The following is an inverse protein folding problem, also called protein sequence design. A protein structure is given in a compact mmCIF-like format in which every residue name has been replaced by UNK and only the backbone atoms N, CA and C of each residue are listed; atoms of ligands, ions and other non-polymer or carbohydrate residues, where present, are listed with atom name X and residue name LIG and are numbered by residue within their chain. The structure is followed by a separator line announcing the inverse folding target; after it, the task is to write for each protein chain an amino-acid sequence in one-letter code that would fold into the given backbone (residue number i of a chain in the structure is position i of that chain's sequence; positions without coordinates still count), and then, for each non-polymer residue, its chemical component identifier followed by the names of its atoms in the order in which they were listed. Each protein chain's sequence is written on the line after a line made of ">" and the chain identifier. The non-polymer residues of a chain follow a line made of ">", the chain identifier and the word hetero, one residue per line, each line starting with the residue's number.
data_IF_160375054552
#
_entry.id   IF_160375054552
#
_cell.length_a   1.000
_cell.length_b   1.000
_cell.length_c   1.000
_cell.angle_alpha   90.00
_cell.angle_beta   90.00
_cell.angle_gamma   90.00
#
_symmetry.space_group_name_H-M   'P 1'
#
loop_
_entity.id
_entity.type
_entity.pdbx_description
1 polymer ?
#
# COMPACT_ATOMS: atom_id res chain seq x y z
N UNK A 1 -28.41 0.15 36.11
CA UNK A 1 -29.30 0.78 36.71
C UNK A 1 -30.06 0.72 37.83
N UNK A 2 -30.94 -0.04 37.53
CA UNK A 2 -32.23 -1.07 38.51
C UNK A 2 -31.14 -1.65 39.43
N UNK A 3 -29.94 -2.27 39.87
CA UNK A 3 -29.64 -2.91 40.44
C UNK A 3 -28.72 -2.26 41.77
N UNK A 4 -28.16 -0.76 41.19
CA UNK A 4 -27.41 -0.07 41.92
C UNK A 4 -27.81 1.03 42.08
N UNK A 5 -28.59 1.58 41.93
CA UNK A 5 -29.34 3.06 41.98
C UNK A 5 -28.79 4.12 41.22
N UNK A 6 -28.26 3.99 40.14
CA UNK A 6 -26.93 4.50 39.51
C UNK A 6 -27.82 5.56 38.09
N UNK A 7 -27.62 6.58 38.29
CA UNK A 7 -28.23 7.84 36.98
C UNK A 7 -27.89 7.79 36.07
N UNK A 8 -28.66 7.93 34.88
CA UNK A 8 -28.17 7.79 34.03
C UNK A 8 -26.75 8.25 33.02
N UNK A 9 -26.66 9.72 33.48
CA UNK A 9 -24.94 10.05 32.79
C UNK A 9 -23.73 8.96 33.67
N UNK A 10 -24.21 8.29 34.79
CA UNK A 10 -22.83 8.00 34.79
C UNK A 10 -22.96 6.54 34.54
N UNK A 11 -23.89 5.66 34.01
CA UNK A 11 -24.15 4.61 33.62
C UNK A 11 -23.73 4.87 32.13
N UNK A 12 -23.44 5.63 31.34
CA UNK A 12 -23.19 5.67 30.08
C UNK A 12 -21.63 5.85 30.11
N UNK A 13 -21.33 6.70 31.19
CA UNK A 13 -19.71 7.04 31.63
C UNK A 13 -19.35 5.75 31.96
N UNK A 14 -19.54 5.17 32.49
CA UNK A 14 -19.01 3.79 32.80
C UNK A 14 -18.79 3.02 32.33
N UNK A 15 -20.02 2.59 30.87
CA UNK A 15 -19.71 1.98 30.01
C UNK A 15 -18.67 2.29 28.82
N UNK A 16 -18.71 3.37 28.39
CA UNK A 16 -17.73 4.41 27.70
C UNK A 16 -16.24 4.33 28.23
N UNK A 17 -16.48 4.34 29.98
CA UNK A 17 -15.10 4.29 30.19
C UNK A 17 -13.87 3.22 30.00
N UNK A 18 -15.09 1.33 30.29
CA UNK A 18 -14.62 0.45 30.84
C UNK A 18 -14.12 -0.18 28.79
N UNK A 19 -14.99 0.52 28.26
CA UNK A 19 -14.72 0.40 26.96
C UNK A 19 -13.06 0.92 26.07
N UNK A 20 -13.12 1.85 27.28
CA UNK A 20 -12.12 3.04 26.85
C UNK A 20 -12.22 3.64 25.59
N UNK A 21 -13.27 4.10 25.31
CA UNK A 21 -13.96 4.70 24.30
C UNK A 21 -14.48 6.38 24.38
N UNK A 22 -13.42 7.09 23.79
CA UNK A 22 -12.98 8.55 24.32
C UNK A 22 -14.24 8.81 23.71
N UNK A 23 -14.43 8.16 22.11
CA UNK A 23 -15.58 9.26 21.00
C UNK A 23 -17.23 8.50 21.77
N UNK A 24 -17.20 7.40 22.69
CA UNK A 24 -18.36 7.29 23.40
C UNK A 24 -18.40 8.45 24.65
N UNK A 25 -17.52 8.61 25.79
CA UNK A 25 -17.61 9.81 26.16
C UNK A 25 -18.19 11.20 25.57
N UNK A 26 -17.90 11.58 24.59
CA UNK A 26 -17.76 12.65 23.82
C UNK A 26 -20.09 12.52 23.57
N UNK A 27 -20.11 11.74 23.04
CA UNK A 27 -21.71 11.18 22.96
C UNK A 27 -21.99 10.95 23.99
N UNK A 28 -21.60 10.47 25.36
CA UNK A 28 -22.55 11.10 26.74
C UNK A 28 -22.40 12.10 26.83
N UNK A 29 -21.47 12.73 26.85
CA UNK A 29 -21.98 14.48 27.27
C UNK A 29 -22.75 15.34 26.50
N UNK A 30 -22.50 14.81 25.08
CA UNK A 30 -23.54 15.88 24.53
C UNK A 30 -24.81 15.23 24.36
N UNK A 31 -25.51 13.92 25.11
CA UNK A 31 -26.68 13.73 24.66
C UNK A 31 -27.42 13.98 26.40
N UNK A 32 -26.33 13.64 27.83
CA UNK A 32 -26.58 13.78 28.82
C UNK A 32 -26.45 15.12 29.08
N UNK A 33 -26.15 15.79 28.45
CA UNK A 33 -25.42 17.24 29.15
C UNK A 33 -25.04 17.45 30.61
N UNK A 34 -24.28 16.29 30.94
CA UNK A 34 -24.06 15.94 32.55
C UNK A 34 -22.73 15.77 33.05
N UNK A 35 -21.81 16.52 33.23
CA UNK A 35 -20.74 16.15 34.07
C UNK A 35 -20.08 14.84 34.85
N UNK A 36 -21.14 14.19 35.03
CA UNK A 36 -21.34 13.13 35.93
C UNK A 36 -21.12 12.06 34.67
N UNK A 37 -21.18 11.91 33.41
CA UNK A 37 -21.02 10.87 32.61
C UNK A 37 -19.09 10.87 32.44
N UNK A 38 -18.42 12.44 32.32
CA UNK A 38 -16.99 12.74 32.82
C UNK A 38 -16.16 12.14 33.66
N UNK A 39 -17.26 11.68 34.78
CA UNK A 39 -16.63 11.62 36.12
C UNK A 39 -16.53 10.14 35.99
N UNK A 40 -17.89 9.44 35.57
CA UNK A 40 -17.62 7.94 36.12
C UNK A 40 -17.14 7.10 34.83
N UNK A 41 -16.36 8.27 33.80
CA UNK A 41 -15.83 7.94 32.52
C UNK A 41 -14.19 7.53 33.00
N UNK A 42 -13.84 8.60 33.91
CA UNK A 42 -12.39 8.81 34.00
C UNK A 42 -12.56 8.09 35.80
N UNK A 43 -13.02 7.41 36.05
CA UNK A 43 -13.03 5.89 37.13
C UNK A 43 -13.15 4.61 36.43
N UNK A 44 -13.57 4.48 35.34
CA UNK A 44 -14.02 3.25 34.66
C UNK A 44 -12.96 2.97 33.57
N UNK A 45 -11.98 3.98 32.96
CA UNK A 45 -11.02 3.80 32.43
C UNK A 45 -9.79 3.11 32.36
N UNK A 46 -9.29 3.29 33.44
CA UNK A 46 -7.84 2.41 34.30
C UNK A 46 -8.22 1.22 34.13
N UNK A 47 -9.46 0.36 34.62
CA UNK A 47 -9.76 -0.73 34.51
C UNK A 47 -9.87 -1.29 33.19
N UNK A 48 -10.84 -0.15 32.10
CA UNK A 48 -10.98 -0.61 31.00
C UNK A 48 -9.51 -0.81 30.26
N UNK A 49 -8.42 -0.55 30.37
CA UNK A 49 -7.33 -0.44 30.06
C UNK A 49 -6.43 -1.75 30.50
N UNK A 50 -6.44 -1.92 31.90
CA UNK A 50 -5.86 -3.12 32.61
C UNK A 50 -6.71 -3.68 32.22
N UNK A 51 -7.81 -4.32 32.03
CA UNK A 51 -8.58 -5.05 31.32
C UNK A 51 -8.04 -5.79 29.95
N UNK A 52 -7.99 -4.62 29.29
CA UNK A 52 -7.42 -4.92 27.45
C UNK A 52 -6.30 -5.71 27.83
N UNK A 53 -5.30 -4.75 28.36
CA UNK A 53 -4.08 -5.61 28.84
C UNK A 53 -3.82 -6.72 29.27
N UNK A 54 -4.46 -7.39 30.19
CA UNK A 54 -4.76 -8.45 30.92
C UNK A 54 -5.44 -9.56 29.75
N UNK A 55 -6.14 -9.44 28.94
CA UNK A 55 -6.92 -9.77 28.03
C UNK A 55 -5.87 -10.44 26.91
N UNK A 56 -5.13 -9.36 26.55
CA UNK A 56 -4.80 -9.34 25.49
C UNK A 56 -3.40 -10.23 25.41
N UNK A 57 -3.05 -10.19 27.11
CA UNK A 57 -1.43 -11.07 27.46
C UNK A 57 -2.40 -12.36 27.97
N UNK A 58 -3.48 -12.68 28.05
CA UNK A 58 -3.72 -13.90 29.12
C UNK A 58 -4.05 -15.05 27.52
N UNK A 59 -5.01 -14.21 26.46
CA UNK A 59 -5.61 -15.23 25.31
C UNK A 59 -4.62 -15.92 25.19
N UNK A 60 -3.53 -15.58 24.40
CA UNK A 60 -2.85 -16.57 23.45
C UNK A 60 -2.36 -17.97 24.78
N UNK A 61 -2.76 -17.71 25.77
CA UNK A 61 -2.24 -18.77 26.91
C UNK A 61 -3.41 -19.72 27.02
N UNK A 62 -4.60 -18.76 27.47
CA UNK A 62 -5.98 -19.40 27.05
C UNK A 62 -6.75 -20.49 25.96
N UNK A 63 -6.07 -19.69 24.83
CA UNK A 63 -6.31 -20.44 23.77
C UNK A 63 -5.32 -21.50 23.40
N UNK A 64 -3.93 -21.55 24.20
CA UNK A 64 -3.15 -22.28 23.77
C UNK A 64 -2.58 -22.20 22.14
N UNK A 65 -2.20 -20.33 22.23
CA UNK A 65 -1.93 -20.32 20.67
C UNK A 65 -0.47 -20.41 21.04
N UNK A 66 0.52 -20.62 20.13
CA UNK A 66 1.84 -20.51 19.69
C UNK A 66 1.98 -19.19 19.06
N UNK A 67 2.46 -18.07 19.90
CA UNK A 67 2.90 -16.81 19.07
C UNK A 67 3.76 -16.80 17.99
N UNK A 68 4.72 -17.41 18.46
CA UNK A 68 5.59 -17.49 17.14
C UNK A 68 5.68 -18.30 16.27
N UNK A 69 4.60 -19.71 16.05
CA UNK A 69 4.26 -20.48 15.36
C UNK A 69 3.66 -19.23 14.48
N UNK A 70 2.28 -18.73 15.09
CA UNK A 70 1.26 -17.58 13.95
C UNK A 70 2.17 -16.77 13.08
N UNK A 71 2.86 -16.14 13.99
CA UNK A 71 4.09 -14.91 13.64
C UNK A 71 4.48 -15.71 12.12
N UNK A 72 5.17 -16.89 12.66
CA UNK A 72 6.03 -17.88 11.15
C UNK A 72 4.32 -17.88 10.15
N UNK A 73 3.77 -18.56 10.41
CA UNK A 73 2.81 -18.35 9.77
C UNK A 73 1.67 -17.60 8.59
N UNK A 74 1.99 -16.17 9.57
CA UNK A 74 1.42 -15.27 9.29
C UNK A 74 2.93 -14.45 7.72
N UNK A 75 3.75 -14.78 8.18
CA UNK A 75 4.82 -14.58 7.40
C UNK A 75 4.84 -14.92 6.21
N UNK A 76 4.94 -16.32 6.17
CA UNK A 76 4.63 -17.12 5.25
C UNK A 76 3.69 -16.68 3.97
N UNK A 77 2.44 -16.58 4.80
CA UNK A 77 1.09 -16.11 4.29
C UNK A 77 1.57 -14.78 3.26
N UNK A 78 2.15 -14.03 4.21
CA UNK A 78 2.58 -12.61 3.33
C UNK A 78 3.45 -12.63 2.38
N UNK A 79 3.82 -13.50 2.59
CA UNK A 79 5.48 -14.09 1.44
C UNK A 79 4.50 -14.63 0.56
N UNK A 80 3.76 -15.23 0.26
CA UNK A 80 2.97 -15.62 -0.44
C UNK A 80 1.94 -14.82 -1.17
N UNK A 81 1.42 -13.45 -0.83
CA UNK A 81 0.86 -12.55 -1.23
C UNK A 81 1.90 -12.07 -1.79
N UNK A 82 3.21 -11.40 -1.66
CA UNK A 82 3.86 -10.23 -1.60
C UNK A 82 5.11 -11.23 -1.71
N UNK A 83 5.38 -12.17 -2.69
CA UNK A 83 6.74 -12.46 -3.39
C UNK A 83 7.96 -11.89 -2.90
N UNK A 84 9.18 -12.10 -1.89
CA UNK A 84 9.97 -10.90 -2.55
C UNK A 84 10.96 -11.38 -4.27
N UNK A 85 11.12 -10.32 -4.36
CA UNK A 85 11.37 -10.10 -5.64
C UNK A 85 12.98 -10.45 -5.89
N UNK A 86 13.49 -11.76 -6.60
CA UNK A 86 14.64 -11.80 -6.77
C UNK A 86 15.41 -11.60 -8.25
N UNK A 87 17.03 -11.42 -8.80
CA UNK A 87 17.33 -10.78 -10.04
C UNK A 87 18.04 -12.37 -10.62
N UNK A 88 17.54 -13.08 -11.64
CA UNK A 88 18.62 -13.71 -12.35
C UNK A 88 19.11 -13.74 -13.50
N UNK A 89 19.91 -14.68 -13.82
CA UNK A 89 20.32 -14.74 -15.25
C UNK A 89 20.22 -15.94 -15.96
N UNK A 90 19.65 -16.21 -17.07
CA UNK A 90 19.23 -17.25 -17.95
C UNK A 90 19.82 -16.94 -19.33
N UNK A 91 20.35 -18.74 -19.80
CA UNK A 91 20.79 -18.65 -21.19
C UNK A 91 19.83 -19.17 -21.63
N UNK A 92 19.71 -18.33 -23.38
CA UNK A 92 18.96 -19.17 -23.97
C UNK A 92 18.92 -20.30 -24.33
N UNK A 93 18.27 -21.28 -24.02
CA UNK A 93 18.69 -22.83 -24.54
C UNK A 93 17.43 -23.33 -25.62
N UNK A 94 16.40 -22.91 -25.08
CA UNK A 94 15.44 -23.76 -25.83
C UNK A 94 15.01 -22.79 -26.84
N UNK A 95 15.02 -23.90 -28.07
CA UNK A 95 14.56 -23.60 -29.50
C UNK A 95 13.28 -23.23 -29.72
N UNK A 96 12.55 -23.30 -28.69
CA UNK A 96 11.18 -22.62 -29.32
C UNK A 96 10.76 -21.19 -29.08
N UNK A 97 12.11 -20.50 -28.34
CA UNK A 97 12.15 -19.03 -28.49
C UNK A 97 13.06 -18.51 -29.28
N UNK A 98 13.58 -19.24 -30.15
CA UNK A 98 15.04 -18.44 -31.14
C UNK A 98 13.94 -18.23 -32.44
N UNK A 99 15.19 -16.83 -32.66
CA UNK A 99 14.11 -15.53 -33.48
C UNK A 99 12.40 -15.49 -33.27
N UNK A 100 12.83 -15.05 -32.15
CA UNK A 100 11.29 -14.70 -31.67
C UNK A 100 11.31 -13.44 -30.71
N UNK A 101 10.44 -12.63 -31.21
CA UNK A 101 10.50 -11.02 -30.37
C UNK A 101 9.55 -11.75 -29.04
N UNK A 102 10.29 -10.93 -27.86
CA UNK A 102 9.22 -10.85 -26.48
C UNK A 102 8.29 -10.84 -26.58
N UNK A 103 7.29 -9.69 -27.37
CA UNK A 103 6.36 -9.75 -27.57
C UNK A 103 5.86 -11.40 -28.05
N UNK A 104 6.27 -11.68 -29.54
CA UNK A 104 5.69 -13.02 -29.69
C UNK A 104 5.46 -14.44 -28.52
N UNK A 105 6.55 -14.14 -28.13
CA UNK A 105 6.95 -15.11 -26.92
C UNK A 105 6.02 -15.06 -25.78
N UNK A 106 5.42 -13.79 -25.30
CA UNK A 106 4.71 -13.49 -24.27
C UNK A 106 4.79 -13.45 -23.10
N UNK A 107 6.32 -14.01 -22.71
CA UNK A 107 7.52 -13.72 -21.58
C UNK A 107 6.69 -13.30 -20.13
N UNK A 108 6.35 -11.99 -20.34
CA UNK A 108 6.04 -11.11 -19.11
C UNK A 108 4.65 -11.76 -18.84
N UNK A 109 3.63 -11.92 -19.89
CA UNK A 109 2.24 -12.47 -19.59
C UNK A 109 2.08 -13.45 -18.96
N UNK A 110 2.71 -14.24 -19.34
CA UNK A 110 3.46 -15.93 -19.11
C UNK A 110 3.92 -16.39 -17.63
N UNK A 111 4.43 -15.73 -17.33
CA UNK A 111 5.79 -15.55 -16.08
C UNK A 111 5.23 -15.19 -14.95
N UNK A 112 4.89 -13.21 -15.54
CA UNK A 112 4.74 -12.37 -14.50
C UNK A 112 6.28 -11.67 -13.94
N UNK A 113 7.36 -12.66 -14.91
CA UNK A 113 9.18 -11.88 -14.71
C UNK A 113 9.32 -10.95 -15.60
N UNK A 114 10.14 -9.80 -15.08
CA UNK A 114 10.41 -8.98 -15.82
C UNK A 114 11.96 -8.58 -16.76
N UNK A 115 11.88 -8.56 -17.62
CA UNK A 115 13.29 -8.91 -18.26
C UNK A 115 13.77 -7.82 -18.54
N UNK A 116 14.96 -7.49 -17.56
CA UNK A 116 15.69 -5.92 -17.67
C UNK A 116 17.02 -5.85 -18.32
N UNK A 117 17.43 -6.91 -18.66
CA UNK A 117 18.79 -6.37 -19.12
C UNK A 117 18.71 -7.75 -20.51
N UNK A 118 19.22 -8.04 -21.59
CA UNK A 118 19.47 -8.40 -22.81
C UNK A 118 21.15 -8.59 -23.18
N UNK A 119 22.15 -9.30 -23.45
CA UNK A 119 23.26 -9.57 -23.41
C UNK A 119 23.26 -10.49 -24.78
N UNK A 120 23.35 -9.85 -25.87
CA UNK A 120 23.53 -10.17 -27.28
C UNK A 120 24.80 -10.29 -27.87
N UNK A 121 25.94 -11.26 -27.77
CA UNK A 121 26.94 -11.61 -28.28
C UNK A 121 27.57 -10.75 -26.71
N UNK A 122 28.66 -9.36 -27.35
CA UNK A 122 29.19 -8.25 -26.03
C UNK A 122 27.99 -7.35 -25.79
N UNK A 123 27.20 -7.20 -26.25
CA UNK A 123 26.18 -6.33 -26.89
C UNK A 123 25.15 -6.49 -25.35
N UNK A 124 25.11 -5.45 -24.49
CA UNK A 124 24.31 -5.54 -22.96
C UNK A 124 23.06 -4.58 -23.74
N UNK A 125 21.89 -4.65 -23.74
CA UNK A 125 21.02 -3.73 -24.03
C UNK A 125 19.85 -4.04 -23.03
N UNK A 126 18.64 -2.76 -23.22
CA UNK A 126 17.15 -2.53 -22.11
C UNK A 126 16.59 -3.38 -23.75
N UNK A 127 16.08 -4.56 -23.30
CA UNK A 127 14.83 -5.30 -24.26
C UNK A 127 13.84 -4.71 -24.14
N UNK A 128 13.14 -4.88 -25.69
CA UNK A 128 11.80 -3.86 -25.82
C UNK A 128 10.72 -5.18 -26.36
N UNK A 129 9.65 -4.73 -26.41
CA UNK A 129 8.56 -5.74 -27.34
C UNK A 129 9.16 -6.46 -28.02
N UNK A 130 9.86 -5.88 -29.09
CA UNK A 130 10.16 -5.91 -30.77
C UNK A 130 11.55 -7.04 -30.47
N UNK A 131 12.49 -6.74 -29.26
CA UNK A 131 13.71 -7.52 -28.88
C UNK A 131 13.45 -8.98 -29.31
N UNK A 132 14.18 -9.55 -30.83
CA UNK A 132 14.51 -10.62 -31.03
C UNK A 132 15.75 -11.27 -30.18
N UNK A 133 14.90 -12.96 -29.58
CA UNK A 133 16.64 -13.66 -28.73
C UNK A 133 16.69 -14.52 -30.00
N UNK A 134 18.11 -14.82 -29.60
CA UNK A 134 18.85 -15.82 -30.07
C UNK A 134 19.79 -16.50 -29.06
N UNK A 135 19.77 -17.54 -30.25
CA UNK A 135 20.39 -19.11 -29.39
C UNK A 135 22.03 -18.18 -28.64
N UNK A 136 22.05 -18.76 -27.14
CA UNK A 136 23.24 -18.33 -26.34
C UNK A 136 23.06 -17.25 -26.08
N UNK A 137 22.38 -16.27 -25.96
CA UNK A 137 21.71 -14.40 -25.56
C UNK A 137 21.27 -15.12 -24.10
N UNK A 138 22.24 -14.06 -23.01
CA UNK A 138 21.87 -14.27 -21.58
C UNK A 138 20.82 -13.17 -21.04
N UNK A 139 19.80 -13.33 -20.47
CA UNK A 139 18.72 -12.18 -20.76
C UNK A 139 18.64 -12.46 -18.66
N UNK A 140 18.78 -11.23 -18.18
CA UNK A 140 18.74 -10.72 -16.73
C UNK A 140 16.48 -10.67 -16.31
N UNK A 141 16.34 -11.12 -15.51
CA UNK A 141 15.15 -11.23 -15.07
C UNK A 141 14.90 -11.16 -13.75
N UNK A 142 13.61 -10.12 -13.41
CA UNK A 142 13.92 -9.83 -12.13
C UNK A 142 11.98 -10.67 -11.90
N UNK A 143 11.83 -10.93 -10.71
CA UNK A 143 10.57 -11.49 -10.22
C UNK A 143 10.45 -12.39 -9.31
N UNK A 144 9.57 -13.17 -8.81
CA UNK A 144 9.32 -14.06 -7.66
C UNK A 144 10.14 -15.09 -8.10
N UNK A 145 10.64 -16.12 -6.95
CA UNK A 145 11.07 -17.34 -7.17
C UNK A 145 10.48 -18.22 -8.19
N UNK A 146 8.79 -18.13 -7.96
CA UNK A 146 8.11 -18.97 -9.22
C UNK A 146 8.18 -18.32 -10.42
N UNK A 147 7.69 -16.89 -10.20
CA UNK A 147 8.00 -16.56 -12.06
C UNK A 147 9.22 -16.55 -12.52
N UNK A 148 10.54 -16.82 -11.99
CA UNK A 148 11.72 -17.34 -12.74
C UNK A 148 11.82 -17.92 -12.99
N UNK A 149 11.10 -19.33 -12.07
CA UNK A 149 11.42 -20.81 -12.23
C UNK A 149 10.05 -21.19 -13.64
N UNK A 150 8.96 -20.54 -13.85
CA UNK A 150 8.21 -20.00 -14.84
C UNK A 150 8.93 -19.84 -16.15
N UNK A 151 9.89 -18.76 -15.84
CA UNK A 151 10.71 -18.33 -17.03
C UNK A 151 11.93 -19.21 -17.40
N UNK A 152 12.30 -19.91 -16.71
CA UNK A 152 13.11 -20.86 -16.79
C UNK A 152 13.29 -22.04 -17.82
N UNK A 153 11.60 -22.55 -17.34
CA UNK A 153 11.10 -23.58 -18.70
C UNK A 153 10.84 -23.08 -19.67
N UNK A 154 10.53 -21.62 -19.66
CA UNK A 154 10.57 -20.92 -20.87
C UNK A 154 11.73 -20.65 -21.88
N UNK A 155 12.95 -20.41 -21.39
CA UNK A 155 13.71 -19.42 -22.46
C UNK A 155 15.28 -20.73 -21.96
N UNK A 156 15.16 -21.30 -20.75
CA UNK A 156 16.52 -21.96 -20.95
C UNK A 156 16.80 -22.31 -19.64
N UNK A 157 18.24 -22.53 -19.07
CA UNK A 157 18.81 -22.59 -18.17
C UNK A 157 19.70 -21.28 -17.29
N UNK A 158 19.12 -21.48 -15.98
CA UNK A 158 19.79 -20.49 -14.68
C UNK A 158 20.89 -20.23 -14.53
N UNK A 159 21.53 -19.05 -14.66
CA UNK A 159 23.35 -19.19 -14.10
C UNK A 159 23.18 -18.09 -12.79
N UNK A 160 24.23 -18.12 -12.35
CA UNK A 160 24.57 -17.20 -11.58
C UNK A 160 25.29 -16.26 -12.23
N UNK A 161 25.20 -14.91 -11.50
CA UNK A 161 25.85 -13.72 -11.53
C UNK A 161 24.41 -12.63 -11.73
N UNK A 162 25.15 -11.37 -12.25
CA UNK A 162 24.74 -10.36 -12.80
C UNK A 162 25.29 -9.78 -13.93
N UNK A 163 24.63 -9.67 -14.49
CA UNK A 163 24.97 -8.83 -15.96
C UNK A 163 24.83 -7.42 -15.68
N UNK A 164 26.21 -6.58 -16.03
CA UNK A 164 27.18 -5.57 -16.11
C UNK A 164 25.98 -4.25 -16.58
N UNK A 165 26.07 -3.78 -16.07
CA UNK A 165 25.20 -2.35 -16.61
C UNK A 165 26.08 -1.61 -17.65
N UNK A 166 25.64 -1.38 -18.83
CA UNK A 166 26.30 -0.54 -19.94
C UNK A 166 26.87 0.36 -19.72
N UNK A 167 27.90 1.17 -19.95
CA UNK A 167 28.33 2.45 -19.29
C UNK A 167 27.70 3.58 -19.47
N UNK A 168 26.18 3.54 -20.55
CA UNK A 168 25.52 4.40 -20.80
C UNK A 168 23.87 4.24 -19.75
N UNK A 169 24.00 3.41 -18.69
CA UNK A 169 22.40 2.31 -18.18
C UNK A 169 22.75 2.32 -16.68
N UNK A 170 21.66 3.36 -16.38
CA UNK A 170 21.91 3.43 -14.46
C UNK A 170 20.74 2.66 -14.50
N UNK A 171 20.64 2.28 -12.79
CA UNK A 171 19.35 2.25 -12.06
C UNK A 171 19.01 3.17 -11.13
N UNK A 172 17.67 3.75 -10.92
CA UNK A 172 17.42 4.99 -10.30
C UNK A 172 16.29 4.41 -9.38
N UNK A 173 16.04 4.59 -8.20
CA UNK A 173 14.31 4.50 -7.46
C UNK A 173 13.90 5.79 -7.74
N UNK A 174 12.99 6.07 -8.35
CA UNK A 174 12.68 7.17 -8.60
C UNK A 174 10.75 6.88 -7.73
N UNK A 175 11.04 8.57 -7.23
CA UNK A 175 9.48 8.36 -6.06
C UNK A 175 8.44 9.55 -7.07
N UNK A 176 7.02 8.71 -6.66
CA UNK A 176 5.77 8.89 -7.15
C UNK A 176 5.41 9.94 -6.07
N UNK A 177 5.26 11.52 -6.82
CA UNK A 177 5.40 12.69 -5.78
C UNK A 177 4.21 13.69 -7.01
N UNK A 178 4.13 13.12 -7.80
CA UNK A 178 3.09 14.01 -8.96
C UNK A 178 0.99 13.89 -8.77
N UNK A 179 0.55 14.87 -8.48
CA UNK A 179 -0.69 14.37 -8.56
C UNK A 179 -1.50 13.78 -9.17
N UNK A 180 -1.05 14.02 -10.28
CA UNK A 180 -1.30 13.68 -11.78
C UNK A 180 -1.71 12.19 -12.37
N UNK A 181 -0.31 11.87 -11.52
CA UNK A 181 0.24 10.09 -12.17
C UNK A 181 -0.43 9.24 -11.37
N UNK A 182 -1.08 9.63 -10.03
CA UNK A 182 -1.92 9.07 -9.18
C UNK A 182 -3.34 8.24 -9.83
N UNK A 183 -3.35 6.92 -9.40
CA UNK A 183 -4.54 6.30 -9.71
C UNK A 183 -4.23 5.84 -11.35
N UNK A 184 -3.68 6.33 -12.08
CA UNK A 184 -3.30 5.98 -13.63
C UNK A 184 -2.26 4.60 -13.25
N UNK A 185 -2.23 3.88 -14.35
CA UNK A 185 -1.97 2.41 -14.56
C UNK A 185 -0.81 2.72 -15.29
N UNK A 186 0.32 1.98 -14.75
CA UNK A 186 1.76 1.90 -15.24
C UNK A 186 1.69 1.50 -16.44
N UNK A 187 1.18 0.88 -17.22
CA UNK A 187 0.88 0.11 -18.47
C UNK A 187 0.78 1.74 -19.36
N UNK A 188 -0.24 2.53 -18.96
CA UNK A 188 -0.52 3.70 -19.51
C UNK A 188 0.71 5.15 -19.64
N UNK A 189 1.23 4.47 -19.03
CA UNK A 189 2.39 5.50 -19.29
C UNK A 189 3.77 5.42 -20.11
N UNK A 190 3.65 4.23 -20.78
CA UNK A 190 4.39 3.24 -21.32
C UNK A 190 6.04 4.03 -21.97
N UNK A 191 6.41 3.89 -20.65
CA UNK A 191 7.66 4.32 -20.09
C UNK A 191 8.48 3.62 -20.98
N UNK A 192 8.61 2.66 -21.52
CA UNK A 192 9.40 1.50 -22.71
C UNK A 192 9.59 2.73 -23.94
N UNK A 193 8.54 2.64 -24.38
CA UNK A 193 8.44 3.46 -25.33
C UNK A 193 8.79 4.75 -25.37
N UNK A 194 8.64 5.53 -24.44
CA UNK A 194 8.84 7.44 -24.44
C UNK A 194 9.97 7.47 -24.05
N UNK A 195 10.50 6.88 -23.16
CA UNK A 195 11.46 6.92 -22.43
C UNK A 195 13.01 5.66 -22.36
N UNK A 196 12.93 4.72 -22.94
CA UNK A 196 13.53 3.79 -23.17
C UNK A 196 14.15 3.12 -21.92
N UNK A 197 13.05 2.96 -20.79
CA UNK A 197 13.52 2.63 -19.81
C UNK A 197 12.32 1.71 -19.12
N UNK A 198 12.86 0.90 -18.60
CA UNK A 198 12.32 -0.62 -17.86
C UNK A 198 11.80 -0.58 -16.05
N UNK A 199 10.87 -0.67 -15.21
CA UNK A 199 10.22 -0.77 -14.49
C UNK A 199 10.20 -2.37 -13.91
N UNK A 200 11.24 -2.22 -12.97
CA UNK A 200 11.81 -3.59 -12.57
C UNK A 200 11.41 -4.25 -11.69
N UNK A 201 10.41 -3.22 -10.58
CA UNK A 201 9.80 -3.38 -8.95
C UNK A 201 9.17 -2.17 -8.70
N UNK A 202 7.89 -2.26 -7.78
CA UNK A 202 7.98 -0.97 -7.22
C UNK A 202 7.69 -1.14 -5.81
N UNK A 203 7.93 -0.55 -4.92
CA UNK A 203 8.01 -0.95 -3.32
C UNK A 203 7.27 0.57 -2.85
N UNK A 204 6.11 -0.11 -2.89
CA UNK A 204 4.56 0.78 -1.46
C UNK A 204 4.56 -0.22 -0.08
N UNK A 205 4.70 1.30 0.77
CA UNK A 205 4.57 1.06 2.22
C UNK A 205 6.14 -0.37 2.80
N UNK A 206 7.13 -0.15 2.02
CA UNK A 206 7.56 -1.61 2.16
C UNK A 206 7.82 -2.85 1.91
N UNK A 207 6.70 -3.04 1.04
CA UNK A 207 6.14 -4.20 0.30
C UNK A 207 6.72 -3.85 -1.30
N UNK A 208 7.45 -5.23 -1.85
CA UNK A 208 7.86 -5.18 -3.44
C UNK A 208 7.05 -5.58 -4.07
N UNK A 209 6.54 -4.73 -4.90
CA UNK A 209 5.19 -5.58 -6.17
C UNK A 209 6.13 -5.62 -7.53
N UNK A 210 5.88 -6.62 -8.05
CA UNK A 210 6.08 -6.97 -9.64
C UNK A 210 5.28 -5.94 -10.26
N UNK A 211 5.83 -5.20 -11.26
CA UNK A 211 5.48 -3.68 -11.29
C UNK A 211 4.31 -4.86 -12.88
N UNK A 212 3.31 -4.69 -12.96
CA UNK A 212 2.17 -4.87 -14.01
C UNK A 212 1.89 -4.07 -14.71
N UNK A 213 1.10 -4.44 -16.23
CA UNK A 213 0.76 -3.08 -17.03
C UNK A 213 -0.42 -2.20 -16.13
N UNK A 214 -1.47 -3.17 -15.31
CA UNK A 214 -2.81 -3.38 -14.67
C UNK A 214 -2.99 -2.10 -13.62
N UNK A 215 -1.70 -2.18 -12.97
CA UNK A 215 -1.12 -1.70 -11.40
C UNK A 215 -1.63 -0.10 -11.10
N UNK A 216 -2.46 0.00 -10.87
CA UNK A 216 -2.57 1.42 -10.42
C UNK A 216 -1.82 2.32 -9.41
N UNK A 217 -1.06 2.88 -9.77
CA UNK A 217 0.12 3.63 -8.82
C UNK A 217 -0.91 4.80 -7.63
N UNK A 218 0.47 4.58 -6.69
CA UNK A 218 -0.18 5.32 -5.68
C UNK A 218 1.05 6.53 -5.22
N UNK A 219 0.54 7.52 -4.42
CA UNK A 219 1.32 8.32 -3.80
C UNK A 219 2.44 7.66 -3.05
N UNK A 220 3.39 8.02 -3.51
CA UNK A 220 4.31 7.87 -2.08
C UNK A 220 5.46 6.25 -3.08
N UNK A 221 4.56 5.55 -3.71
CA UNK A 221 5.41 4.46 -4.51
C UNK A 221 6.91 4.90 -5.02
N UNK A 222 7.73 4.55 -4.87
CA UNK A 222 9.65 4.20 -5.27
C UNK A 222 9.39 3.37 -6.47
N UNK A 223 9.31 3.36 -8.12
CA UNK A 223 10.08 2.83 -8.74
C UNK A 223 11.33 2.20 -8.70
N UNK A 224 11.40 1.26 -9.11
CA UNK A 224 13.00 1.04 -9.27
C UNK A 224 13.18 0.98 -11.20
N UNK A 225 13.75 1.49 -11.54
CA UNK A 225 13.69 2.03 -12.64
C UNK A 225 15.09 2.17 -13.64
N UNK A 226 15.08 1.04 -14.72
CA UNK A 226 16.12 0.76 -15.02
C UNK A 226 16.64 1.59 -16.64
N UNK A 227 17.67 2.27 -16.86
CA UNK A 227 17.31 3.16 -18.66
C UNK A 227 18.72 4.23 -18.61
N UNK A 228 18.55 4.28 -19.95
CA UNK A 228 19.77 5.28 -20.10
C UNK A 228 19.23 7.01 -19.39
N UNK A 229 20.55 7.55 -18.58
CA UNK A 229 20.01 8.95 -18.14
C UNK A 229 19.45 10.01 -18.28
N UNK A 230 19.11 10.07 -19.61
CA UNK A 230 18.19 11.23 -20.47
C UNK A 230 16.75 10.69 -19.37
N UNK A 231 16.02 9.25 -20.17
CA UNK A 231 14.84 8.45 -20.14
C UNK A 231 14.64 8.49 -18.49
N UNK A 232 15.78 8.27 -17.60
CA UNK A 232 15.48 8.48 -16.35
C UNK A 232 15.38 9.89 -15.74
N UNK A 233 15.89 11.16 -16.39
CA UNK A 233 15.52 12.21 -15.72
C UNK A 233 13.85 12.83 -16.71
N UNK A 234 13.87 11.82 -17.74
CA UNK A 234 12.26 12.15 -18.24
C UNK A 234 11.22 11.16 -17.26
N UNK A 235 11.77 10.31 -16.79
CA UNK A 235 10.58 9.83 -15.98
C UNK A 235 10.98 10.26 -14.42
N UNK A 236 11.91 10.98 -14.36
CA UNK A 236 11.56 11.56 -12.99
C UNK A 236 10.94 12.78 -13.26
N UNK A 237 10.75 13.71 -14.04
CA UNK A 237 10.14 14.93 -14.31
C UNK A 237 8.88 14.28 -14.34
N UNK A 238 8.19 13.53 -14.97
CA UNK A 238 6.99 12.53 -15.06
C UNK A 238 6.53 12.26 -13.63
N UNK A 239 7.34 11.66 -13.10
CA UNK A 239 6.95 11.17 -11.64
C UNK A 239 6.91 12.51 -10.18
N UNK A 240 7.69 13.62 -10.62
CA UNK A 240 8.24 13.83 -9.82
C UNK A 240 9.11 14.19 -8.50
N UNK A 241 9.69 12.85 -8.49
CA UNK A 241 10.65 12.07 -7.94
C UNK A 241 11.13 14.05 -6.69
N UNK A 242 10.25 14.53 -6.15
CA UNK A 242 10.56 15.23 -4.76
C UNK A 242 10.29 14.53 -3.73
N UNK A 243 10.99 14.32 -2.18
CA UNK A 243 11.26 13.50 -1.51
C UNK A 243 10.54 14.45 -0.20
N UNK A 244 10.99 16.33 -0.68
CA UNK A 244 10.33 16.91 0.46
C UNK A 244 9.04 17.09 0.09
N UNK A 245 8.08 16.62 -0.85
CA UNK A 245 7.02 16.79 -0.84
C UNK A 245 6.04 15.10 -0.48
N UNK A 246 7.00 14.43 0.07
CA UNK A 246 6.42 13.56 0.99
C UNK A 246 6.32 14.04 2.29
N UNK A 247 7.47 14.34 2.52
CA UNK A 247 7.86 15.20 3.87
C UNK A 247 6.62 16.54 3.96
N UNK A 248 6.14 16.89 3.28
CA UNK A 248 5.11 18.19 3.15
C UNK A 248 3.86 17.40 3.94
N UNK A 249 3.52 18.18 5.23
CA UNK A 249 1.70 17.75 6.09
C UNK A 249 1.04 19.15 5.50
N UNK A 250 0.33 18.36 4.49
CA UNK A 250 -1.27 18.83 3.95
C UNK A 250 -1.98 18.41 4.74
N UNK A 251 -2.48 19.79 5.66
CA UNK A 251 -3.42 19.95 6.58
C UNK A 251 -5.10 20.13 6.28
N UNK A 252 -4.87 20.34 4.89
CA UNK A 252 -6.25 20.42 4.01
C UNK A 252 -7.09 19.90 4.10
N UNK A 253 -6.66 18.51 3.53
CA UNK A 253 -7.40 17.08 3.30
C UNK A 253 -8.13 16.66 4.84
N UNK A 254 -7.29 17.47 5.87
CA UNK A 254 -7.60 16.66 7.12
C UNK A 254 -8.94 17.56 7.42
N UNK A 255 -8.70 18.97 7.41
CA UNK A 255 -9.47 20.12 7.84
C UNK A 255 -10.72 19.86 7.60
N UNK A 256 -10.88 19.68 5.81
CA UNK A 256 -11.97 19.57 5.06
C UNK A 256 -12.46 18.55 5.54
N UNK A 257 -11.62 17.09 5.76
CA UNK A 257 -12.61 15.73 6.18
C UNK A 257 -13.24 16.07 7.65
N UNK A 258 -12.74 17.19 8.64
CA UNK A 258 -13.39 17.25 9.89
C UNK A 258 -14.68 17.80 9.70
N UNK A 259 -14.81 19.03 8.83
CA UNK A 259 -15.70 19.58 8.60
C UNK A 259 -16.74 18.74 7.78
N UNK A 260 -16.64 18.31 6.59
CA UNK A 260 -17.37 17.58 6.21
C UNK A 260 -17.82 16.58 7.13
N UNK A 261 -17.29 15.65 7.83
CA UNK A 261 -17.72 14.74 9.03
C UNK A 261 -18.99 15.51 9.83
N UNK A 262 -18.17 16.85 10.53
CA UNK A 262 -19.25 17.27 11.14
C UNK A 262 -20.83 17.98 10.60
N UNK A 263 -20.40 17.99 9.81
CA UNK A 263 -21.65 18.74 8.52
C UNK A 263 -22.16 17.56 8.30
N UNK A 264 -21.75 16.24 7.91
CA UNK A 264 -22.59 14.90 7.69
C UNK A 264 -23.09 14.29 9.23
N UNK A 265 -22.39 14.58 10.36
CA UNK A 265 -23.12 14.01 11.83
C UNK A 265 -24.09 14.75 11.94
N UNK A 266 -24.50 16.41 11.40
CA UNK A 266 -25.80 17.04 12.19
C UNK A 266 -26.74 16.36 11.06
N UNK A 267 -26.48 15.47 10.22
CA UNK A 267 -27.98 15.14 9.61
C UNK A 267 -28.63 14.07 10.27
N UNK A 268 -29.85 14.44 10.61
CA UNK A 268 -30.94 13.59 11.48
C UNK A 268 -31.57 12.72 10.13
N UNK A 269 -31.58 11.30 9.96
CA UNK A 269 -32.46 10.41 9.22
C UNK A 269 -33.39 9.89 10.16
N UNK A 270 -34.76 10.33 9.42
CA UNK A 270 -35.50 9.85 10.32
C UNK A 270 -35.99 8.72 9.30
N UNK A 271 -36.58 7.15 9.79
CA UNK A 271 -36.87 6.63 8.76
C UNK A 271 -38.23 6.05 9.86
N UNK A 272 -38.87 6.46 10.61
CA UNK A 272 -40.04 6.32 11.22
C UNK A 272 -40.23 7.47 12.37
N UNK A 273 -41.73 7.67 12.59
CA UNK A 273 -41.97 8.82 14.26
C UNK A 273 -40.97 8.03 15.91
N UNK A 274 -40.31 6.54 15.14
CA UNK A 274 -40.22 6.20 16.23
C UNK A 274 -38.82 5.66 16.20
N UNK A 275 -37.63 6.08 14.90
CA UNK A 275 -36.48 5.50 14.83
C UNK A 275 -35.98 6.26 13.84
N UNK A 276 -35.17 7.51 14.41
CA UNK A 276 -34.18 8.88 14.25
C UNK A 276 -32.51 7.93 14.33
N UNK A 277 -31.97 8.13 13.46
CA UNK A 277 -31.05 7.68 13.23
C UNK A 277 -29.87 9.09 13.22
N UNK A 278 -29.11 10.05 14.06
CA UNK A 278 -28.41 10.62 14.25
C UNK A 278 -26.81 10.08 14.15
N UNK A 279 -25.81 10.15 13.39
CA UNK A 279 -24.57 9.62 13.45
C UNK A 279 -23.71 10.59 14.42
N UNK A 280 -24.17 11.53 14.70
CA UNK A 280 -23.54 12.70 15.86
C UNK A 280 -22.03 13.60 15.23
N UNK A 281 -21.66 14.30 16.19
CA UNK A 281 -19.86 14.45 15.51
C UNK A 281 -19.38 13.39 15.20
N UNK A 282 -18.49 12.62 15.93
CA UNK A 282 -17.88 11.62 16.50
C UNK A 282 -18.07 10.65 15.06
N UNK A 283 -19.48 10.05 14.84
CA UNK A 283 -19.85 9.52 13.91
C UNK A 283 -19.66 9.78 12.56
N UNK A 284 -20.10 10.92 12.31
CA UNK A 284 -20.06 11.71 11.10
C UNK A 284 -18.71 12.08 10.93
N UNK A 285 -17.67 12.13 11.73
CA UNK A 285 -16.77 12.42 11.02
C UNK A 285 -15.41 11.16 10.75
N UNK A 286 -15.93 10.34 11.80
CA UNK A 286 -15.14 8.71 11.08
C UNK A 286 -15.61 8.28 10.23
N UNK A 287 -17.04 8.04 9.55
CA UNK A 287 -18.05 7.77 8.38
C UNK A 287 -17.50 8.07 7.21
N UNK A 288 -16.81 9.74 7.35
CA UNK A 288 -16.41 10.73 6.12
C UNK A 288 -15.35 10.45 5.84
N UNK A 289 -14.36 9.71 7.12
CA UNK A 289 -12.99 9.61 7.14
C UNK A 289 -12.76 8.66 6.14
N UNK A 290 -13.50 7.28 6.77
CA UNK A 290 -13.74 6.27 5.87
C UNK A 290 -13.80 6.37 4.58
N UNK A 291 -14.99 6.73 4.31
CA UNK A 291 -15.22 7.41 2.78
C UNK A 291 -14.15 8.18 2.14
N UNK A 292 -13.70 9.13 2.27
CA UNK A 292 -12.40 9.85 1.65
C UNK A 292 -11.30 9.10 1.79
N UNK A 293 -11.17 7.89 2.60
CA UNK A 293 -9.94 7.05 2.22
C UNK A 293 -10.11 6.36 1.52
N UNK A 294 -11.10 6.16 1.27
CA UNK A 294 -11.77 4.58 0.14
C UNK A 294 -11.50 5.16 -1.20
N UNK A 295 -12.07 6.47 -1.31
CA UNK A 295 -11.46 7.15 -2.96
C UNK A 295 -10.42 7.43 -2.91
N UNK A 296 -9.77 7.71 -2.28
CA UNK A 296 -8.30 8.20 -2.57
C UNK A 296 -7.98 9.13 -2.21
N UNK A 297 -8.68 10.33 -3.57
CA UNK A 297 -8.26 10.64 -4.73
C UNK A 297 -9.53 11.69 -4.72
N UNK A 298 -9.74 13.15 -4.82
CA UNK A 298 -10.91 13.99 -5.71
C UNK A 298 -9.83 14.80 -6.16
N UNK A 299 -10.81 15.01 -7.43
CA UNK A 299 -9.98 16.31 -8.66
C UNK A 299 -8.18 16.98 -7.78
N UNK A 300 -8.16 17.81 -7.33
CA UNK A 300 -6.67 18.22 -6.72
C UNK A 300 -6.14 17.45 -5.19
N UNK A 301 -7.40 17.01 -4.72
CA UNK A 301 -7.32 16.65 -3.08
C UNK A 301 -6.94 15.27 -3.10
N UNK A 302 -5.88 15.18 -2.34
CA UNK A 302 -5.37 13.42 -1.93
C UNK A 302 -6.19 13.57 -0.17
N UNK A 303 -6.79 12.04 -0.59
CA UNK A 303 -7.10 12.20 1.17
C UNK A 303 -6.40 10.96 1.71
N UNK A 304 -5.66 11.24 1.61
CA UNK A 304 -4.40 9.76 2.59
C UNK A 304 -3.59 11.05 3.09
N UNK A 305 -3.23 10.57 4.27
CA UNK A 305 -2.17 10.71 5.09
C UNK A 305 -0.55 10.69 4.93
N UNK A 306 0.12 11.81 4.88
CA UNK A 306 1.58 11.35 4.84
C UNK A 306 2.20 11.02 5.74
N UNK A 307 3.09 10.03 5.33
CA UNK A 307 4.34 9.50 6.63
C UNK A 307 3.98 10.31 7.79
N UNK A 308 4.97 11.02 7.81
CA UNK A 308 5.36 12.49 8.83
C UNK A 308 4.19 12.90 9.51
N UNK A 309 2.64 13.17 8.64
CA UNK A 309 1.44 13.50 9.24
C UNK A 309 1.10 12.57 10.49
N UNK A 310 0.94 11.56 9.40
CA UNK A 310 0.82 10.11 10.81
C UNK A 310 1.30 10.11 11.92
N UNK A 311 2.65 10.49 11.82
CA UNK A 311 3.47 10.27 13.29
C UNK A 311 3.34 11.75 14.00
N UNK A 312 2.77 12.68 13.48
CA UNK A 312 2.72 13.79 14.40
C UNK A 312 1.39 13.93 15.03
N UNK A 313 0.29 13.06 14.24
CA UNK A 313 -0.96 12.64 15.47
C UNK A 313 -1.02 11.65 15.93
N UNK A 314 0.16 10.43 15.96
CA UNK A 314 0.28 9.21 17.26
C UNK A 314 1.16 9.83 18.18
#
# INVERSE_FOLDING_TARGET
>A
KYAFDIDTPSVVGLIAGALTSTPGLAVAIDSTHSPLASIAYGIAYPFGVIGVILFVKLLPKIMRVDLDKEARRLEIERRGQFPELITCIYRITNSNVFNRSLMQINARGMTGAVISRLKHSDEISIPTASTVLHEGDYIQAVGSEESLNQLAVLVGEREEGELPLDKTQEIESLLLTKKDMINKQLGDLNLQKNFGCTVTRIRRSGIDLSPSPDLALKFGDKLMVVGEKEGLKGIARLLGNNAKKLSDTDFFPIAMGIVLGVLFGKINISFSESLSFSPGLTGGVLMVALVLSAIGKTGPIIWSMSGPANQLLR
#
